data_IF_177647819779
#
_entry.id   IF_177647819779
#
_cell.length_a   1.000
_cell.length_b   1.000
_cell.length_c   1.000
_cell.angle_alpha   90.00
_cell.angle_beta   90.00
_cell.angle_gamma   90.00
#
_symmetry.space_group_name_H-M   'P 1'
#
loop_
_entity.id
_entity.type
_entity.pdbx_description
1 polymer ?
#
# COMPACT_ATOMS: atom_id res chain seq x y z
N UNK A 1 -45.18 -10.89 61.77
CA UNK A 1 -43.80 -9.97 62.42
C UNK A 1 -42.99 -11.27 62.86
N UNK A 2 -41.49 -11.34 62.29
CA UNK A 2 -40.70 -12.47 62.47
C UNK A 2 -39.61 -11.59 61.98
N UNK A 3 -38.94 -10.62 62.26
CA UNK A 3 -37.76 -9.99 61.77
C UNK A 3 -35.96 -11.11 62.15
N UNK A 4 -35.50 -11.38 61.27
CA UNK A 4 -34.22 -12.10 60.97
C UNK A 4 -32.99 -10.99 60.61
N UNK A 5 -32.38 -10.53 61.79
CA UNK A 5 -30.99 -9.76 61.64
C UNK A 5 -30.21 -10.75 61.02
N UNK A 6 -29.76 -10.12 60.10
CA UNK A 6 -28.13 -10.84 59.19
C UNK A 6 -27.03 -10.51 59.70
N UNK A 7 -25.74 -11.05 60.26
CA UNK A 7 -25.11 -11.06 60.44
C UNK A 7 -23.97 -10.94 59.42
N UNK A 8 -23.23 -9.74 59.54
CA UNK A 8 -21.66 -9.63 58.50
C UNK A 8 -20.54 -10.36 58.64
N UNK A 9 -20.12 -11.05 57.15
CA UNK A 9 -18.59 -11.38 57.69
C UNK A 9 -18.00 -11.49 56.16
N UNK A 10 -16.65 -10.78 56.05
CA UNK A 10 -15.45 -11.13 55.63
C UNK A 10 -15.92 -10.60 54.23
N UNK A 11 -15.38 -9.72 53.94
CA UNK A 11 -14.16 -9.79 52.23
C UNK A 11 -13.32 -10.80 52.31
N UNK A 12 -13.56 -11.89 51.01
CA UNK A 12 -12.47 -12.88 51.25
C UNK A 12 -11.37 -12.13 49.83
N UNK A 13 -10.43 -12.31 50.08
CA UNK A 13 -9.48 -12.10 48.93
C UNK A 13 -9.50 -13.02 48.39
N UNK A 14 -9.61 -12.64 47.20
CA UNK A 14 -9.19 -13.92 45.68
C UNK A 14 -7.53 -14.52 45.97
N UNK A 15 -7.83 -15.39 46.04
CA UNK A 15 -6.34 -16.69 46.81
C UNK A 15 -5.94 -16.74 44.90
N UNK A 16 -4.55 -17.22 44.72
CA UNK A 16 -4.41 -17.24 43.84
C UNK A 16 -4.64 -18.30 42.70
N UNK A 17 -4.53 -17.84 41.28
CA UNK A 17 -4.76 -18.83 40.45
C UNK A 17 -3.47 -19.83 40.03
N UNK A 18 -3.62 -21.54 40.16
CA UNK A 18 -2.61 -21.74 39.44
C UNK A 18 -2.13 -21.92 38.38
N UNK A 19 -0.68 -21.38 38.20
CA UNK A 19 -0.55 -20.97 36.90
C UNK A 19 -0.34 -22.41 35.64
N UNK A 20 -0.97 -22.02 34.30
CA UNK A 20 -1.36 -22.75 33.38
C UNK A 20 0.38 -23.21 33.04
N UNK A 21 0.60 -24.22 32.59
CA UNK A 21 2.01 -25.15 32.29
C UNK A 21 2.20 -24.50 30.69
N UNK A 22 2.71 -23.59 30.48
CA UNK A 22 3.28 -23.04 28.78
C UNK A 22 3.31 -24.71 28.37
N UNK A 23 3.00 -24.72 26.98
CA UNK A 23 3.65 -25.75 26.39
C UNK A 23 5.24 -25.98 26.16
N UNK A 24 5.78 -27.02 25.95
CA UNK A 24 6.95 -27.28 25.79
C UNK A 24 7.63 -27.06 23.83
N UNK A 25 7.85 -26.07 23.92
CA UNK A 25 8.23 -25.29 22.29
C UNK A 25 7.67 -23.56 21.97
N UNK A 26 6.97 -23.41 23.13
CA UNK A 26 7.11 -21.97 23.10
C UNK A 26 8.54 -21.53 23.04
N UNK A 27 8.50 -20.08 21.48
CA UNK A 27 9.71 -19.81 21.83
C UNK A 27 10.00 -18.84 23.16
N UNK A 28 11.25 -19.09 23.10
CA UNK A 28 11.68 -18.63 24.34
C UNK A 28 11.96 -17.20 23.97
N UNK A 29 11.29 -16.41 24.21
CA UNK A 29 11.19 -14.97 24.42
C UNK A 29 12.91 -14.58 25.06
N UNK A 30 14.17 -15.09 24.90
CA UNK A 30 15.26 -14.28 25.28
C UNK A 30 15.16 -12.93 24.88
N UNK A 31 14.91 -12.20 26.17
CA UNK A 31 15.04 -10.82 26.49
C UNK A 31 16.26 -10.97 26.02
N UNK A 32 17.11 -10.52 25.08
CA UNK A 32 18.38 -9.63 23.97
C UNK A 32 18.08 -8.36 24.64
N UNK A 33 19.42 -7.86 26.29
CA UNK A 33 19.28 -6.74 26.42
C UNK A 33 19.55 -5.74 25.43
N UNK A 34 18.91 -5.16 24.81
CA UNK A 34 18.93 -3.95 23.81
C UNK A 34 19.77 -2.60 24.23
N UNK A 35 20.95 -3.05 24.15
CA UNK A 35 22.14 -1.53 24.25
C UNK A 35 21.19 -0.43 23.80
N UNK A 36 20.57 0.33 24.41
CA UNK A 36 20.05 1.37 23.98
C UNK A 36 20.88 2.28 23.39
N UNK A 37 22.04 2.52 23.38
CA UNK A 37 23.01 2.66 23.40
C UNK A 37 23.61 2.65 21.57
N UNK A 38 22.85 1.95 20.95
CA UNK A 38 23.22 1.51 19.31
C UNK A 38 22.21 2.43 18.91
N UNK A 39 23.00 3.32 18.39
CA UNK A 39 22.13 4.24 17.35
C UNK A 39 21.83 3.89 16.04
N UNK A 40 20.16 3.41 16.00
CA UNK A 40 19.52 2.18 14.83
C UNK A 40 19.14 3.35 13.66
N UNK A 41 19.38 4.67 13.90
CA UNK A 41 19.42 5.11 13.04
C UNK A 41 17.34 5.87 12.00
N UNK A 42 17.79 6.73 12.26
CA UNK A 42 16.40 7.53 11.75
C UNK A 42 16.12 7.05 10.14
N UNK A 43 15.41 6.03 10.54
CA UNK A 43 14.72 5.80 8.85
C UNK A 43 13.75 6.34 8.69
N UNK A 44 12.89 7.30 9.25
CA UNK A 44 11.76 7.94 9.08
C UNK A 44 12.00 9.36 8.37
N UNK A 45 13.54 9.91 8.78
CA UNK A 45 13.77 11.08 8.22
C UNK A 45 14.63 10.72 6.63
N UNK A 46 15.21 9.69 6.32
CA UNK A 46 15.70 9.83 5.53
C UNK A 46 15.34 10.49 3.99
N UNK A 47 16.81 10.79 3.39
CA UNK A 47 16.59 11.86 2.00
C UNK A 47 15.92 10.78 1.30
N UNK A 48 14.85 11.65 0.41
CA UNK A 48 14.07 10.96 -0.45
C UNK A 48 14.33 10.19 -1.41
N UNK A 49 15.59 10.89 -1.88
CA UNK A 49 17.16 9.91 -3.18
C UNK A 49 16.98 8.67 -2.94
N UNK A 50 17.14 8.86 -1.46
CA UNK A 50 17.52 7.32 -1.04
C UNK A 50 16.70 6.13 -1.05
N UNK A 51 15.61 6.74 -0.58
CA UNK A 51 13.73 5.91 -0.01
C UNK A 51 13.76 5.55 -1.60
N UNK A 52 13.91 6.16 -2.46
CA UNK A 52 13.64 5.81 -4.13
C UNK A 52 14.76 4.89 -4.13
N UNK A 53 16.04 4.60 -4.00
CA UNK A 53 17.16 3.81 -3.94
C UNK A 53 16.42 2.23 -3.52
N UNK A 54 15.47 2.38 -1.96
CA UNK A 54 15.15 0.96 -1.39
C UNK A 54 13.75 0.67 -2.03
N UNK A 55 13.42 1.56 -2.56
CA UNK A 55 11.74 1.05 -3.59
C UNK A 55 12.27 0.27 -4.84
N UNK A 56 13.59 0.43 -5.94
CA UNK A 56 14.03 -0.05 -6.40
C UNK A 56 13.76 -1.34 -6.88
N UNK A 57 14.39 -1.90 -5.27
CA UNK A 57 14.06 -3.64 -5.96
C UNK A 57 12.73 -4.30 -5.62
N UNK A 58 11.95 -3.28 -5.00
CA UNK A 58 10.61 -3.89 -4.53
C UNK A 58 9.09 -4.17 -5.56
N UNK A 59 8.32 -4.71 -5.69
CA UNK A 59 7.34 -4.79 -6.39
C UNK A 59 6.25 -4.07 -6.05
N UNK A 60 5.44 -3.79 -6.58
CA UNK A 60 4.32 -2.68 -6.22
C UNK A 60 3.39 -2.88 -5.11
N UNK A 61 3.00 -3.78 -4.68
CA UNK A 61 2.55 -4.32 -3.27
C UNK A 61 3.39 -3.37 -2.20
N UNK A 62 4.47 -4.23 -2.22
CA UNK A 62 5.72 -3.62 -1.48
C UNK A 62 5.64 -2.57 -1.03
N UNK A 63 5.75 -1.48 -2.32
CA UNK A 63 5.84 -0.60 -2.30
C UNK A 63 4.74 0.10 -1.69
N UNK A 64 3.60 0.20 -2.05
CA UNK A 64 2.48 0.47 -1.08
C UNK A 64 2.75 0.22 0.14
N UNK A 65 3.09 -0.92 0.46
CA UNK A 65 2.69 -1.20 2.19
C UNK A 65 4.00 -0.41 2.98
N UNK A 66 5.22 -0.66 2.38
CA UNK A 66 6.15 1.01 2.63
C UNK A 66 5.78 1.91 2.90
N UNK A 67 4.81 2.79 1.81
CA UNK A 67 4.35 4.32 2.02
C UNK A 67 3.29 4.62 3.02
N UNK A 68 2.87 3.35 3.66
CA UNK A 68 2.15 2.93 5.02
C UNK A 68 2.48 3.79 5.93
N UNK A 69 4.18 3.16 6.20
CA UNK A 69 5.00 3.07 7.09
C UNK A 69 5.13 4.77 8.15
N UNK A 70 5.28 5.89 7.31
CA UNK A 70 5.54 7.19 7.86
C UNK A 70 4.91 8.47 6.58
N UNK A 71 4.69 9.52 7.25
CA UNK A 71 4.33 10.40 5.61
C UNK A 71 5.69 10.93 4.50
N UNK A 72 6.89 10.51 5.28
CA UNK A 72 8.36 10.76 4.84
C UNK A 72 8.21 9.55 3.07
N UNK A 73 7.96 8.21 3.89
CA UNK A 73 7.85 7.16 2.83
C UNK A 73 6.68 7.50 1.79
N UNK A 74 5.50 8.28 2.19
CA UNK A 74 5.20 8.55 1.32
C UNK A 74 4.83 9.72 0.10
N UNK A 75 5.67 10.71 0.95
CA UNK A 75 6.48 11.41 -0.38
C UNK A 75 7.01 10.36 -1.08
N UNK A 76 7.86 9.99 -0.49
CA UNK A 76 9.00 9.61 -1.34
C UNK A 76 8.50 7.84 -2.62
N UNK A 77 7.51 7.61 -2.47
CA UNK A 77 6.59 6.67 -2.99
C UNK A 77 6.23 7.31 -4.37
N UNK A 78 5.83 8.29 -4.15
CA UNK A 78 5.04 9.35 -5.64
C UNK A 78 6.19 9.89 -6.52
N UNK A 79 7.19 9.59 -5.85
CA UNK A 79 8.82 10.12 -6.64
C UNK A 79 8.80 9.42 -7.89
N UNK A 80 9.30 9.55 -9.27
CA UNK A 80 9.81 9.89 -10.27
C UNK A 80 10.06 7.69 -10.79
N UNK A 81 11.50 7.62 -9.70
CA UNK A 81 11.82 6.86 -10.38
C UNK A 81 11.45 5.52 -9.64
N UNK A 82 10.46 5.80 -8.46
CA UNK A 82 9.66 5.03 -7.80
C UNK A 82 8.95 4.27 -8.72
N UNK A 83 8.02 4.51 -10.12
CA UNK A 83 7.17 4.49 -10.71
C UNK A 83 7.90 4.38 -12.03
N UNK A 84 8.77 4.60 -12.74
CA UNK A 84 9.82 4.24 -13.65
C UNK A 84 8.80 2.94 -14.65
N UNK A 85 9.49 1.60 -13.84
CA UNK A 85 8.88 0.52 -14.27
C UNK A 85 8.07 0.03 -13.76
N UNK A 86 6.56 0.11 -14.44
CA UNK A 86 5.55 -0.61 -14.05
C UNK A 86 5.27 -2.42 -14.43
N UNK A 87 5.01 -2.86 -13.35
CA UNK A 87 4.83 -4.08 -14.50
C UNK A 87 3.09 -4.24 -13.92
N UNK A 88 2.70 -4.92 -14.81
CA UNK A 88 0.72 -4.98 -14.76
C UNK A 88 0.94 -6.70 -14.70
N UNK A 89 0.81 -7.41 -13.76
CA UNK A 89 0.16 -8.74 -13.34
C UNK A 89 -1.07 -8.70 -12.87
N UNK A 90 -2.05 -10.32 -12.77
CA UNK A 90 -3.28 -10.51 -12.79
C UNK A 90 -3.88 -9.84 -11.43
N UNK A 91 -3.54 -9.16 -10.22
CA UNK A 91 -4.13 -8.60 -9.47
C UNK A 91 -3.88 -6.87 -9.55
N UNK A 92 -2.53 -6.53 -9.95
CA UNK A 92 -2.50 -5.32 -10.09
C UNK A 92 -3.66 -4.24 -10.77
N UNK A 93 -3.92 -3.39 -9.80
CA UNK A 93 -5.57 -2.14 -9.87
C UNK A 93 -6.40 -3.40 -9.94
N UNK A 94 -6.57 -4.61 -9.89
CA UNK A 94 -7.55 -5.19 -9.70
C UNK A 94 -8.52 -5.14 -7.75
N UNK A 95 -9.82 -5.68 -8.25
CA UNK A 95 -10.60 -5.72 -7.29
C UNK A 95 -11.34 -7.23 -7.36
N UNK A 96 -11.48 -7.85 -6.16
CA UNK A 96 -12.13 -9.42 -6.14
C UNK A 96 -13.66 -9.01 -6.35
N UNK A 97 -14.16 -9.67 -6.98
CA UNK A 97 -15.56 -10.27 -7.92
C UNK A 97 -15.94 -11.49 -7.75
N UNK A 98 -17.16 -11.62 -7.41
CA UNK A 98 -17.77 -13.07 -7.55
C UNK A 98 -18.88 -13.03 -8.61
N UNK A 99 -18.52 -14.20 -9.34
CA UNK A 99 -18.91 -14.56 -10.60
C UNK A 99 -19.54 -16.11 -10.48
N UNK A 100 -20.87 -16.12 -10.74
CA UNK A 100 -21.51 -17.41 -10.80
C UNK A 100 -21.03 -18.62 -11.34
N UNK A 101 -20.07 -18.58 -12.34
CA UNK A 101 -20.06 -19.57 -12.83
C UNK A 101 -18.16 -19.86 -12.86
N UNK A 102 -17.67 -18.98 -12.38
CA UNK A 102 -16.34 -19.64 -12.50
C UNK A 102 -15.86 -18.52 -11.04
N UNK A 103 -16.99 -18.79 -10.07
CA UNK A 103 -16.24 -18.32 -8.72
C UNK A 103 -15.39 -17.19 -8.58
N UNK A 104 -14.62 -16.90 -7.48
CA UNK A 104 -14.04 -15.72 -7.22
C UNK A 104 -12.95 -15.38 -8.40
N UNK A 105 -12.79 -14.02 -9.15
CA UNK A 105 -11.71 -13.62 -9.99
C UNK A 105 -11.62 -12.66 -9.49
N UNK A 106 -10.72 -11.80 -10.40
CA UNK A 106 -9.89 -10.36 -10.05
C UNK A 106 -10.84 -10.10 -11.48
N UNK A 107 -11.06 -9.09 -11.18
CA UNK A 107 -11.38 -7.74 -12.10
C UNK A 107 -10.81 -6.85 -11.95
N UNK A 108 -10.29 -6.10 -13.65
CA UNK A 108 -9.36 -4.71 -13.39
C UNK A 108 -10.59 -3.69 -12.72
N UNK A 109 -10.06 -2.70 -11.58
CA UNK A 109 -10.87 -1.81 -11.25
C UNK A 109 -10.25 -0.54 -12.39
N UNK A 110 -11.26 -0.21 -12.67
CA UNK A 110 -11.00 1.19 -13.60
C UNK A 110 -11.11 2.66 -13.02
N UNK A 111 -11.53 2.50 -11.86
CA UNK A 111 -11.67 3.97 -10.78
C UNK A 111 -9.51 4.21 -10.74
N UNK A 112 -10.01 2.80 -9.89
CA UNK A 112 -8.22 2.86 -9.31
C UNK A 112 -7.01 2.81 -10.66
N UNK A 113 -7.68 1.79 -11.68
CA UNK A 113 -6.82 2.50 -12.94
C UNK A 113 -6.58 3.99 -13.34
N UNK A 114 -7.74 4.69 -13.27
CA UNK A 114 -7.90 6.22 -13.31
C UNK A 114 -7.32 7.24 -12.78
N UNK A 115 -7.14 6.81 -11.24
CA UNK A 115 -6.63 7.63 -10.17
C UNK A 115 -5.20 7.38 -10.03
N UNK A 116 -4.78 5.92 -10.58
CA UNK A 116 -3.31 5.66 -10.77
C UNK A 116 -2.87 6.42 -12.15
N UNK A 117 -3.26 6.43 -13.19
CA UNK A 117 -2.47 6.82 -14.47
C UNK A 117 -2.74 8.47 -14.23
N UNK A 118 -3.82 9.17 -13.70
CA UNK A 118 -3.61 10.54 -12.67
C UNK A 118 -2.64 10.78 -12.14
N UNK A 119 -2.42 10.36 -11.17
CA UNK A 119 -1.19 10.76 -10.24
C UNK A 119 -0.01 10.32 -10.54
N UNK A 120 0.25 9.35 -11.44
CA UNK A 120 1.30 8.67 -10.86
C UNK A 120 1.91 8.37 -12.65
N UNK A 121 0.90 8.33 -13.26
CA UNK A 121 1.13 7.63 -15.16
C UNK A 121 2.45 8.75 -15.66
N UNK A 122 2.88 10.00 -15.30
CA UNK A 122 3.63 10.80 -16.11
C UNK A 122 5.22 10.26 -15.98
N UNK A 123 4.82 9.50 -14.48
CA UNK A 123 6.43 8.87 -14.44
C UNK A 123 6.68 7.03 -15.09
N UNK A 124 5.48 7.04 -15.32
CA UNK A 124 5.71 5.37 -16.38
C UNK A 124 6.43 5.76 -17.21
N UNK A 125 7.97 4.96 -17.53
CA UNK A 125 8.27 5.08 -18.64
C UNK A 125 8.64 3.44 -19.15
N UNK A 126 8.79 2.61 -18.43
CA UNK A 126 8.67 1.02 -18.75
C UNK A 126 7.44 0.26 -18.32
N UNK A 127 6.59 -0.14 -19.19
CA UNK A 127 5.55 -0.85 -18.80
C UNK A 127 5.66 -2.45 -19.39
N UNK A 128 5.68 -3.19 -18.27
CA UNK A 128 6.21 -4.90 -18.28
C UNK A 128 4.61 -5.45 -17.97
N UNK A 129 4.43 -6.23 -18.84
CA UNK A 129 3.16 -7.08 -18.43
C UNK A 129 3.77 -8.54 -18.25
N UNK A 130 3.14 -9.08 -17.02
CA UNK A 130 3.20 -10.32 -16.55
C UNK A 130 2.68 -11.17 -17.42
N UNK A 131 2.58 -12.56 -17.59
CA UNK A 131 1.79 -14.11 -17.99
C UNK A 131 0.63 -13.63 -16.88
N UNK A 132 -0.32 -12.97 -17.93
CA UNK A 132 -1.28 -12.64 -17.36
C UNK A 132 -2.42 -14.45 -17.87
N UNK A 133 -3.32 -14.86 -16.74
CA UNK A 133 -4.82 -15.82 -17.28
C UNK A 133 -5.77 -15.39 -17.49
N UNK A 134 -5.93 -13.63 -17.28
CA UNK A 134 -7.32 -13.33 -18.05
C UNK A 134 -6.87 -12.23 -18.71
N UNK A 135 -7.08 -12.18 -20.30
CA UNK A 135 -6.54 -11.44 -21.12
C UNK A 135 -8.02 -10.17 -21.10
N UNK A 136 -8.46 -10.75 -20.26
CA UNK A 136 -10.02 -9.34 -20.54
C UNK A 136 -9.38 -7.81 -19.71
N UNK A 137 -9.19 -8.25 -18.76
CA UNK A 137 -8.09 -6.97 -17.74
C UNK A 137 -7.08 -6.55 -18.84
N UNK A 138 -6.04 -7.28 -19.54
CA UNK A 138 -5.31 -6.51 -20.14
C UNK A 138 -5.75 -5.95 -21.18
N UNK A 139 -7.32 -6.15 -22.10
CA UNK A 139 -7.76 -5.06 -22.78
C UNK A 139 -8.19 -4.20 -21.85
N UNK A 140 -8.93 -4.22 -21.10
CA UNK A 140 -9.41 -3.03 -20.46
C UNK A 140 -8.52 -2.03 -20.04
N UNK A 141 -7.48 -2.54 -19.70
CA UNK A 141 -6.08 -1.78 -19.18
C UNK A 141 -5.37 -1.12 -20.19
N UNK A 142 -5.21 -1.64 -21.18
CA UNK A 142 -4.83 -1.54 -22.74
C UNK A 142 -5.04 -0.29 -23.28
N UNK A 143 -6.64 -0.30 -23.21
CA UNK A 143 -7.68 0.37 -23.72
C UNK A 143 -7.74 1.57 -22.82
N UNK A 144 -7.53 1.73 -21.36
CA UNK A 144 -7.46 3.00 -20.38
C UNK A 144 -6.51 3.82 -20.62
N UNK A 145 -4.99 2.86 -21.21
CA UNK A 145 -3.67 3.58 -21.03
C UNK A 145 -3.83 4.20 -22.42
N UNK A 146 -4.17 3.75 -23.66
CA UNK A 146 -4.82 4.02 -24.72
C UNK A 146 -5.09 5.85 -24.40
N UNK A 147 -6.55 5.72 -24.18
CA UNK A 147 -6.78 6.94 -23.74
C UNK A 147 -6.30 8.08 -23.09
N UNK A 148 -5.53 7.79 -21.62
CA UNK A 148 -4.94 8.36 -21.32
C UNK A 148 -3.37 9.05 -22.29
N UNK A 149 -2.76 8.61 -22.83
CA UNK A 149 -2.12 8.71 -23.67
C UNK A 149 -2.35 9.59 -24.02
N UNK A 150 -3.56 9.44 -25.38
CA UNK A 150 -4.22 9.99 -26.42
C UNK A 150 -4.54 11.77 -25.30
N UNK A 151 -5.31 11.80 -24.34
CA UNK A 151 -5.72 12.99 -23.60
C UNK A 151 -4.21 13.97 -23.49
N UNK A 152 -3.28 13.26 -22.73
CA UNK A 152 -2.24 13.91 -22.04
C UNK A 152 -1.03 14.72 -23.80
N UNK A 153 -1.81 14.15 -25.07
CA UNK A 153 -1.10 14.28 -26.09
C UNK A 153 -2.00 15.81 -26.54
N UNK A 154 -3.25 15.55 -26.27
CA UNK A 154 -3.92 16.44 -26.67
C UNK A 154 -3.76 17.50 -25.61
N UNK A 155 -3.21 17.53 -23.92
CA UNK A 155 -3.07 18.77 -23.59
C UNK A 155 -1.84 19.29 -23.97
N UNK A 156 -0.88 18.82 -24.56
CA UNK A 156 0.80 19.16 -24.55
C UNK A 156 0.68 20.13 -25.61
N UNK A 157 -0.35 19.08 -27.04
CA UNK A 157 -1.09 20.65 -27.91
C UNK A 157 -1.54 21.71 -28.06
N UNK A 158 -2.13 21.13 -27.06
CA UNK A 158 -3.50 23.04 -26.46
C UNK A 158 -2.72 23.79 -26.03
N UNK A 159 -2.35 23.37 -24.89
CA UNK A 159 -1.24 24.46 -23.80
C UNK A 159 -0.41 25.52 -24.96
N UNK A 160 0.43 24.16 -26.17
CA UNK A 160 1.25 25.22 -26.59
C UNK A 160 0.89 26.96 -27.74
N UNK A 161 -0.61 26.08 -28.35
CA UNK A 161 -1.33 27.09 -28.56
C UNK A 161 -1.99 28.28 -27.81
N UNK A 162 -2.04 28.01 -26.52
CA UNK A 162 -2.34 29.36 -25.62
C UNK A 162 -1.17 30.11 -25.18
N UNK A 163 0.27 29.65 -25.12
CA UNK A 163 1.44 31.03 -25.02
C UNK A 163 1.83 31.48 -26.32
N UNK A 164 1.66 31.21 -27.63
CA UNK A 164 2.03 32.27 -28.68
C UNK A 164 1.06 33.18 -29.14
N UNK A 165 -0.04 33.04 -28.20
CA UNK A 165 -1.00 35.05 -28.53
C UNK A 165 -0.57 35.43 -27.42
N UNK A 166 0.03 35.62 -26.24
CA UNK A 166 0.42 36.53 -25.25
C UNK A 166 1.51 37.14 -25.69
N UNK A 167 2.31 37.08 -26.96
CA UNK A 167 3.61 37.56 -27.41
C UNK A 167 3.09 38.89 -28.45
N UNK A 168 2.46 39.74 -28.61
CA UNK A 168 2.36 40.82 -29.43
C UNK A 168 2.50 42.11 -28.62
N UNK A 169 3.41 42.80 -28.32
CA UNK A 169 3.64 44.01 -28.15
C UNK A 169 2.48 45.26 -28.52
#
# INVERSE_FOLDING_TARGET
MASTSYKSHGHLTRDEEPGVPTPAGAWSEKEEDIDESIYRGDWANLPELILEQVYRPLNMSQRYMASLVCQNWYYAFHLPKSWHTFVFDDHTLTRRKYNYYSGWTHMLDHLRTQLCLATVGKHIKVLIFAPETNFYNLYEFMSMISYYAETKHHELLSGLGSKANSSKP
#
